data_IF_189683139432
#
_entry.id   IF_189683139432
#
_cell.length_a   1.000
_cell.length_b   1.000
_cell.length_c   1.000
_cell.angle_alpha   90.00
_cell.angle_beta   90.00
_cell.angle_gamma   90.00
#
_symmetry.space_group_name_H-M   'P 1'
#
loop_
_entity.id
_entity.type
_entity.pdbx_description
1 polymer ?
#
# COMPACT_ATOMS: atom_id res chain seq x y z
N UNK A 1 -8.23 -13.01 3.45
CA UNK A 1 -7.83 -13.58 4.31
C UNK A 1 -7.21 -11.95 4.31
N UNK A 2 -6.37 -12.20 6.23
CA UNK A 2 -5.90 -10.69 6.23
C UNK A 2 -4.33 -11.49 6.37
N UNK A 3 -3.51 -11.04 5.73
CA UNK A 3 -2.17 -11.35 5.59
C UNK A 3 -1.57 -10.25 6.42
N UNK A 4 -0.56 -10.75 7.49
CA UNK A 4 0.16 -9.36 8.28
C UNK A 4 1.70 -10.44 8.43
N UNK A 5 2.35 -9.27 7.99
CA UNK A 5 3.97 -9.73 8.36
C UNK A 5 4.55 -9.16 10.00
N UNK A 6 5.18 -10.16 10.74
CA UNK A 6 5.74 -9.90 11.47
C UNK A 6 7.11 -9.24 11.30
N UNK A 7 7.50 -8.23 11.31
CA UNK A 7 8.80 -7.64 10.89
C UNK A 7 9.56 -7.11 12.14
N UNK A 8 10.80 -8.36 12.51
CA UNK A 8 11.31 -8.54 13.59
C UNK A 8 12.19 -6.81 13.93
N UNK A 9 12.79 -6.51 13.04
CA UNK A 9 13.73 -4.92 12.91
C UNK A 9 13.21 -4.57 11.84
N UNK A 10 13.38 -3.09 11.48
CA UNK A 10 12.66 -1.80 10.59
C UNK A 10 13.99 -1.37 10.10
N UNK A 11 14.92 -0.96 10.69
CA UNK A 11 16.21 -0.85 10.91
C UNK A 11 16.96 -1.27 9.69
N UNK A 12 17.18 -0.80 8.72
CA UNK A 12 18.01 -0.83 7.34
C UNK A 12 17.34 -1.83 6.74
N UNK A 13 16.33 -2.39 6.76
CA UNK A 13 15.06 -2.78 6.14
C UNK A 13 15.11 -2.36 5.26
N UNK A 14 14.91 -2.75 3.62
CA UNK A 14 14.73 -2.72 2.33
C UNK A 14 13.57 -3.08 1.87
N UNK A 15 12.08 -2.96 1.71
CA UNK A 15 11.16 -3.47 1.09
C UNK A 15 10.06 -2.84 -0.27
N UNK A 16 9.41 -3.51 -0.53
CA UNK A 16 8.32 -2.96 -1.44
C UNK A 16 6.98 -2.78 -0.99
N UNK A 17 6.27 -1.84 -1.10
CA UNK A 17 5.21 -1.18 -0.33
C UNK A 17 4.44 -0.11 -1.26
N UNK A 18 3.41 0.19 -0.56
CA UNK A 18 2.43 1.34 -0.99
C UNK A 18 1.14 1.57 0.13
N UNK A 19 1.03 2.52 0.07
CA UNK A 19 -0.46 3.11 1.28
C UNK A 19 -1.37 3.91 0.67
N UNK A 20 -2.34 3.55 1.63
CA UNK A 20 -3.91 3.60 0.70
C UNK A 20 -4.78 4.59 1.62
N UNK A 21 -5.72 4.95 0.87
CA UNK A 21 -7.22 5.74 2.17
C UNK A 21 -8.30 5.18 1.30
N UNK A 22 -9.04 4.60 1.48
CA UNK A 22 -10.30 4.22 1.01
C UNK A 22 -11.43 5.18 2.11
N UNK A 23 -13.00 4.78 1.78
CA UNK A 23 -13.83 5.71 1.40
C UNK A 23 -14.91 5.30 1.39
N UNK A 24 -15.57 3.92 1.22
CA UNK A 24 -16.24 2.73 0.07
C UNK A 24 -17.73 3.40 0.87
N UNK A 25 -18.24 3.56 2.05
CA UNK A 25 -19.42 4.02 2.89
C UNK A 25 -19.59 5.25 2.83
N UNK A 26 -18.57 6.09 2.30
CA UNK A 26 -18.85 7.43 2.67
C UNK A 26 -19.80 8.47 1.78
N UNK A 27 -20.90 9.41 1.74
CA UNK A 27 -21.23 10.24 0.86
C UNK A 27 -20.56 10.67 -0.29
N UNK A 28 -19.43 10.72 0.00
CA UNK A 28 -18.55 11.02 -1.10
C UNK A 28 -17.37 9.92 -0.88
N UNK A 29 -17.52 8.67 -1.74
CA UNK A 29 -16.31 7.59 -1.79
C UNK A 29 -15.24 8.16 -2.55
N UNK A 30 -14.06 7.45 -2.21
CA UNK A 30 -12.68 7.96 -2.46
C UNK A 30 -11.79 6.76 -2.03
N UNK A 31 -10.62 6.79 -3.24
CA UNK A 31 -9.95 5.92 -3.63
C UNK A 31 -8.55 6.71 -3.59
N UNK A 32 -7.49 6.63 -2.34
CA UNK A 32 -6.32 7.38 -2.84
C UNK A 32 -4.97 6.50 -2.56
N UNK A 33 -4.23 6.32 -3.07
CA UNK A 33 -3.08 5.33 -3.36
C UNK A 33 -1.71 6.81 -2.79
N UNK A 34 -0.38 6.32 -2.15
CA UNK A 34 0.82 7.28 -2.37
C UNK A 34 1.77 7.12 -4.05
N UNK A 35 1.42 5.71 -4.34
CA UNK A 35 2.16 5.06 -5.39
C UNK A 35 0.84 5.11 -6.82
N UNK A 36 0.82 5.73 -7.82
CA UNK A 36 0.04 5.39 -8.78
C UNK A 36 -0.45 3.55 -8.95
N UNK A 37 -1.96 3.73 -9.25
CA UNK A 37 -1.73 1.91 -9.84
C UNK A 37 -2.69 2.26 -11.18
N UNK A 38 -2.24 1.85 -11.93
CA UNK A 38 -3.10 1.95 -12.97
C UNK A 38 -4.23 0.43 -13.27
N UNK A 39 -5.21 0.56 -12.84
CA UNK A 39 -6.29 -0.43 -12.95
C UNK A 39 -7.63 0.15 -13.61
N UNK A 40 -8.42 -0.57 -14.25
CA UNK A 40 -9.44 0.22 -14.50
C UNK A 40 -10.43 0.52 -13.40
N UNK A 41 -10.68 -0.21 -12.20
CA UNK A 41 -11.11 0.42 -11.48
C UNK A 41 -10.20 -0.05 -9.95
N UNK A 42 -10.85 0.58 -8.96
CA UNK A 42 -9.46 0.64 -7.60
C UNK A 42 -9.32 -0.98 -7.01
N UNK A 43 -8.24 -1.05 -7.32
CA UNK A 43 -7.68 -1.83 -6.56
C UNK A 43 -6.28 -1.88 -6.29
N UNK A 44 -6.42 -2.13 -4.88
CA UNK A 44 -5.17 -1.97 -3.90
C UNK A 44 -4.16 -3.49 -3.96
N UNK A 45 -4.76 -4.32 -4.30
CA UNK A 45 -4.38 -5.57 -4.27
C UNK A 45 -3.28 -6.25 -4.95
N UNK A 46 -2.07 -5.39 -5.49
CA UNK A 46 -1.38 -5.45 -7.29
C UNK A 46 0.34 -4.71 -6.58
N UNK A 47 0.63 -6.10 -6.38
CA UNK A 47 2.12 -6.32 -6.16
C UNK A 47 3.12 -5.39 -6.51
N UNK A 48 2.43 -5.34 -7.82
CA UNK A 48 3.58 -4.33 -9.33
C UNK A 48 3.76 -3.59 -9.16
N UNK A 49 2.25 -2.83 -8.45
CA UNK A 49 2.46 -1.25 -8.52
C UNK A 49 3.30 -1.07 -7.01
N UNK A 50 3.74 -1.51 -6.16
CA UNK A 50 4.50 -1.23 -4.82
C UNK A 50 5.53 -0.80 -5.28
N UNK A 51 6.30 0.52 -4.80
CA UNK A 51 6.96 1.20 -5.04
C UNK A 51 8.47 0.40 -3.95
N UNK A 52 9.71 0.43 -4.24
CA UNK A 52 10.78 0.45 -3.27
C UNK A 52 10.91 1.32 -1.72
N UNK A 53 11.02 1.18 -0.96
CA UNK A 53 11.38 1.95 0.43
C UNK A 53 12.22 1.27 0.79
N UNK A 54 13.50 1.97 1.69
CA UNK A 54 13.94 1.92 2.52
C UNK A 54 13.89 2.47 3.65
N UNK A 55 13.94 2.08 5.04
CA UNK A 55 13.50 2.29 6.29
C UNK A 55 15.12 2.41 6.75
N UNK A 56 15.25 3.67 7.75
CA UNK A 56 16.43 4.05 8.07
C UNK A 56 17.24 3.85 9.29
N UNK A 57 18.23 3.41 9.09
CA UNK A 57 18.96 3.12 10.45
C UNK A 57 18.49 3.43 11.85
#
# INVERSE_FOLDING_TARGET
>A
SLFVHHLGKWSGLHARMNLYKCGDYLSTPHYLSWAPISTPQPDFHRPEYFQPVAFQE
#
